data_IF_911187297610
#
_entry.id   IF_911187297610
#
_cell.length_a   1.000
_cell.length_b   1.000
_cell.length_c   1.000
_cell.angle_alpha   90.00
_cell.angle_beta   90.00
_cell.angle_gamma   90.00
#
_symmetry.space_group_name_H-M   'P 1'
#
loop_
_entity.id
_entity.type
_entity.pdbx_description
1 polymer ?
#
# COMPACT_ATOMS: atom_id res chain seq x y z
N UNK A 1 -2.43 3.87 -2.74
CA UNK A 1 -2.97 2.58 -2.65
C UNK A 1 -2.14 1.98 -3.50
N UNK A 2 -2.32 0.80 -3.26
CA UNK A 2 -1.14 -0.29 -3.95
C UNK A 2 -1.63 -0.30 -5.46
N UNK A 3 -0.40 -0.31 -6.26
CA UNK A 3 -0.55 -0.55 -7.46
C UNK A 3 -1.30 -2.05 -8.13
N UNK A 4 -1.57 -2.84 -7.14
CA UNK A 4 -2.29 -4.10 -6.93
C UNK A 4 -3.79 -3.55 -7.67
N UNK A 5 -4.13 -2.30 -7.19
CA UNK A 5 -5.85 -1.93 -7.50
C UNK A 5 -5.72 -1.24 -8.73
N UNK A 6 -4.68 -0.72 -9.51
CA UNK A 6 -4.86 0.51 -10.61
C UNK A 6 -6.02 -0.21 -11.66
N UNK A 7 -5.54 -1.57 -12.11
CA UNK A 7 -6.74 -2.40 -12.94
C UNK A 7 -8.25 -1.88 -12.79
N UNK A 8 -8.60 -1.60 -11.61
CA UNK A 8 -9.98 -1.50 -10.72
C UNK A 8 -10.15 -0.25 -10.99
N UNK A 9 -9.85 0.69 -11.07
CA UNK A 9 -9.56 2.13 -10.86
C UNK A 9 -10.55 2.66 -11.66
N UNK A 10 -10.39 2.23 -13.33
CA UNK A 10 -11.71 2.53 -14.47
C UNK A 10 -13.18 2.24 -13.73
N UNK A 11 -13.05 0.89 -13.60
CA UNK A 11 -14.48 0.59 -13.12
C UNK A 11 -15.17 1.15 -11.45
N UNK A 12 -13.79 2.00 -10.89
CA UNK A 12 -14.31 2.39 -9.50
C UNK A 12 -14.75 3.78 -9.60
N UNK A 13 -14.11 4.71 -10.54
CA UNK A 13 -14.86 5.93 -11.52
C UNK A 13 -15.87 6.07 -12.12
N UNK A 14 -16.08 4.75 -13.17
CA UNK A 14 -17.50 4.51 -13.58
C UNK A 14 -18.71 4.77 -12.18
N UNK A 15 -18.58 4.11 -11.40
CA UNK A 15 -19.35 3.71 -10.54
C UNK A 15 -19.84 4.70 -9.59
N UNK A 16 -18.72 5.66 -9.42
CA UNK A 16 -18.38 6.93 -8.44
C UNK A 16 -19.41 8.52 -9.28
N UNK A 17 -19.23 8.16 -11.34
CA UNK A 17 -19.90 8.34 -11.73
C UNK A 17 -21.80 8.67 -11.75
N UNK A 18 -22.15 7.13 -11.97
CA UNK A 18 -23.18 6.85 -11.77
C UNK A 18 -24.13 6.91 -10.12
N UNK A 19 -23.12 6.92 -9.10
CA UNK A 19 -23.82 7.43 -8.21
C UNK A 19 -23.73 9.11 -7.99
N UNK A 20 -23.59 9.63 -8.96
CA UNK A 20 -23.97 11.39 -8.60
C UNK A 20 -22.14 12.01 -8.72
N UNK A 21 -21.37 11.52 -8.64
CA UNK A 21 -19.69 12.05 -8.36
C UNK A 21 -19.27 12.59 -9.54
N UNK A 22 -19.09 14.00 -9.62
CA UNK A 22 -18.85 14.98 -10.83
C UNK A 22 -17.32 14.69 -10.97
N UNK A 23 -16.40 14.50 -9.96
CA UNK A 23 -15.03 14.64 -10.01
C UNK A 23 -14.37 13.71 -9.27
N UNK A 24 -13.82 12.80 -10.45
CA UNK A 24 -13.17 11.75 -9.63
C UNK A 24 -12.08 12.38 -8.30
N UNK A 25 -11.61 11.29 -7.68
CA UNK A 25 -10.28 11.48 -6.92
C UNK A 25 -9.22 11.64 -7.34
N UNK A 26 -7.61 12.14 -7.03
CA UNK A 26 -6.87 12.08 -7.68
C UNK A 26 -6.10 10.49 -6.66
N UNK A 27 -5.76 9.89 -7.56
CA UNK A 27 -4.87 8.48 -7.14
C UNK A 27 -3.66 8.44 -7.07
N UNK A 28 -3.18 7.68 -5.98
CA UNK A 28 -1.48 7.68 -6.22
C UNK A 28 -1.62 5.70 -6.18
N UNK A 29 -0.95 5.46 -6.68
CA UNK A 29 -0.69 4.18 -7.01
C UNK A 29 0.79 2.91 -6.83
N UNK A 30 0.89 3.26 -5.79
CA UNK A 30 2.30 2.90 -4.94
C UNK A 30 2.41 1.77 -5.01
N UNK A 31 4.22 1.55 -5.12
CA UNK A 31 4.73 0.19 -5.18
C UNK A 31 4.38 -0.95 -4.71
N UNK A 32 4.02 -2.34 -4.74
CA UNK A 32 3.96 -2.87 -3.65
C UNK A 32 5.31 -3.91 -3.22
N UNK A 33 5.39 -3.61 -1.94
CA UNK A 33 6.03 -4.61 -0.71
C UNK A 33 6.88 -5.79 -1.49
N UNK A 34 7.83 -6.24 -1.89
CA UNK A 34 7.95 -7.46 -2.52
C UNK A 34 9.39 -8.21 -1.13
N UNK A 35 9.31 -9.54 -1.84
CA UNK A 35 10.52 -10.51 -0.75
C UNK A 35 11.13 -10.37 -1.80
N UNK A 36 12.63 -10.49 -1.23
CA UNK A 36 13.87 -10.71 -2.47
C UNK A 36 13.64 -11.78 -3.28
N UNK A 37 12.60 -12.98 -3.48
CA UNK A 37 12.06 -13.64 -4.77
C UNK A 37 11.38 -13.06 -5.52
N UNK A 38 10.81 -11.84 -5.59
CA UNK A 38 9.97 -10.90 -6.45
C UNK A 38 8.25 -11.07 -5.51
N UNK A 39 8.07 -12.18 -5.00
CA UNK A 39 6.84 -12.45 -4.65
C UNK A 39 6.28 -11.36 -3.45
N UNK A 40 4.56 -10.58 -3.50
CA UNK A 40 4.04 -9.94 -2.77
C UNK A 40 4.06 -10.40 -1.69
N UNK A 41 4.42 -9.40 -0.12
CA UNK A 41 4.33 -10.11 1.31
C UNK A 41 2.96 -10.20 0.88
N UNK A 42 2.22 -11.16 1.70
CA UNK A 42 0.43 -11.56 2.20
C UNK A 42 0.58 -12.42 3.11
N UNK A 43 -0.58 -12.27 3.86
CA UNK A 43 -1.06 -12.55 4.93
C UNK A 43 -1.21 -14.12 5.13
N UNK A 44 -1.29 -14.36 4.23
CA UNK A 44 -1.83 -16.37 3.39
C UNK A 44 -0.52 -16.67 3.54
N UNK A 45 0.33 -16.01 3.03
CA UNK A 45 1.75 -16.77 3.61
C UNK A 45 2.46 -16.89 4.64
N UNK A 46 1.76 -16.11 5.66
CA UNK A 46 1.91 -15.41 6.94
C UNK A 46 3.31 -14.49 6.68
N UNK A 47 3.76 -13.96 5.96
CA UNK A 47 4.59 -13.02 5.87
C UNK A 47 4.34 -11.78 7.01
N UNK A 48 5.63 -11.21 7.24
CA UNK A 48 6.13 -10.60 8.84
C UNK A 48 4.61 -9.76 8.66
N UNK A 49 3.78 -9.68 9.53
CA UNK A 49 2.45 -8.49 9.82
C UNK A 49 3.46 -7.09 11.00
N UNK A 50 2.42 -6.08 10.65
CA UNK A 50 2.80 -4.87 12.07
C UNK A 50 2.62 -5.41 13.31
N UNK A 51 1.97 -6.67 13.52
CA UNK A 51 1.47 -6.95 15.32
C UNK A 51 2.92 -7.43 15.43
N UNK A 52 3.77 -8.56 14.46
CA UNK A 52 5.15 -9.83 14.89
C UNK A 52 5.91 -8.21 14.85
N UNK A 53 6.50 -7.28 14.23
CA UNK A 53 7.03 -5.71 14.15
C UNK A 53 6.91 -5.11 15.66
N UNK A 54 5.84 -4.89 16.18
CA UNK A 54 5.55 -4.76 17.27
C UNK A 54 5.86 -5.00 18.60
N UNK A 55 5.68 -6.30 18.38
CA UNK A 55 5.69 -7.84 19.31
C UNK A 55 7.42 -7.47 19.23
N UNK A 56 8.48 -7.52 18.46
CA UNK A 56 9.71 -7.40 18.16
C UNK A 56 10.41 -6.26 18.55
N UNK A 57 9.51 -5.38 19.16
CA UNK A 57 9.69 -4.17 20.11
C UNK A 57 10.15 -2.97 18.78
N UNK A 58 9.49 -2.89 17.58
CA UNK A 58 9.36 -1.92 16.73
C UNK A 58 8.32 -0.94 16.72
N UNK A 59 8.60 0.23 16.70
CA UNK A 59 8.01 1.50 17.25
C UNK A 59 6.72 1.79 15.49
N UNK A 60 5.92 2.62 15.58
CA UNK A 60 4.87 3.17 14.51
C UNK A 60 6.06 3.44 13.62
N UNK A 61 6.94 4.62 13.79
CA UNK A 61 7.80 5.51 12.88
C UNK A 61 8.74 4.38 12.20
N UNK A 62 9.29 3.10 12.85
CA UNK A 62 10.31 2.35 12.15
C UNK A 62 10.35 1.59 11.37
N UNK A 63 8.24 0.86 11.75
CA UNK A 63 7.48 0.58 10.48
C UNK A 63 7.14 1.34 9.35
N UNK A 64 6.76 2.28 9.57
CA UNK A 64 6.07 3.67 8.55
C UNK A 64 7.74 3.79 8.03
N UNK A 65 8.86 3.88 7.86
CA UNK A 65 9.98 4.23 7.53
C UNK A 65 10.81 2.95 6.59
N UNK A 66 10.69 2.16 7.34
CA UNK A 66 11.07 0.37 6.27
C UNK A 66 9.71 0.13 5.28
N UNK A 67 8.79 0.43 5.82
CA UNK A 67 7.68 0.42 4.68
C UNK A 67 8.15 1.24 3.50
N UNK A 68 8.29 2.40 3.66
CA UNK A 68 8.63 3.81 2.83
C UNK A 68 9.71 3.68 1.86
N UNK A 69 10.42 3.04 2.42
CA UNK A 69 11.92 2.89 1.96
C UNK A 69 11.77 1.49 1.06
N UNK A 70 11.36 0.64 1.15
CA UNK A 70 10.31 -1.04 0.53
C UNK A 70 9.43 -0.77 -0.80
N UNK A 71 9.26 0.26 -0.39
CA UNK A 71 7.98 0.79 -1.81
C UNK A 71 9.15 1.89 -2.78
N UNK A 72 9.95 2.14 -2.49
CA UNK A 72 10.54 3.66 -3.08
C UNK A 72 9.89 3.95 -2.95
N UNK A 73 9.19 4.76 -1.67
CA UNK A 73 8.03 6.18 -1.73
C UNK A 73 9.57 6.92 -0.38
N UNK A 74 9.71 8.26 -1.56
CA UNK A 74 11.14 8.71 -1.18
C UNK A 74 9.89 10.58 0.02
N UNK A 75 10.23 10.65 0.88
CA UNK A 75 10.21 12.17 1.21
C UNK A 75 8.40 11.88 1.86
N UNK A 76 8.29 10.97 2.47
CA UNK A 76 7.54 10.51 3.59
C UNK A 76 8.49 11.26 5.24
N UNK A 77 8.38 12.54 5.11
CA UNK A 77 8.63 13.04 6.41
C UNK A 77 7.53 12.86 7.53
N UNK A 78 7.65 11.59 8.56
CA UNK A 78 6.50 11.11 9.55
C UNK A 78 6.99 12.03 10.58
#
# INVERSE_FOLDING_TARGET
>A
RGVDLLASTGRQIRLARLLGRERPPVFFHHPLIVKPDGRKLSKSDRDTGVRDLRARGWTAHEVIEAAARRADLRGIDA
#
